data_IF_069432109110
#
_entry.id   IF_069432109110
#
_cell.length_a   1.000
_cell.length_b   1.000
_cell.length_c   1.000
_cell.angle_alpha   90.00
_cell.angle_beta   90.00
_cell.angle_gamma   90.00
#
_symmetry.space_group_name_H-M   'P 1'
#
loop_
_entity.id
_entity.type
_entity.pdbx_description
1 polymer ?
#
# COMPACT_ATOMS: atom_id res chain seq x y z
N UNK A 1 9.67 -5.06 -16.89
CA UNK A 1 9.68 -4.14 -15.96
C UNK A 1 8.17 -3.28 -16.28
N UNK A 2 7.82 -3.06 -15.56
CA UNK A 2 6.23 -2.64 -15.50
C UNK A 2 5.79 -1.61 -15.11
N UNK A 3 4.86 -0.90 -15.90
CA UNK A 3 4.44 0.57 -16.70
C UNK A 3 3.17 0.18 -15.75
N UNK A 4 3.38 1.58 -14.75
CA UNK A 4 2.13 1.05 -13.38
C UNK A 4 1.02 2.13 -14.33
N UNK A 5 1.26 3.29 -15.36
CA UNK A 5 0.06 3.57 -15.88
C UNK A 5 -0.68 2.59 -16.18
N UNK A 6 -0.47 1.46 -16.86
CA UNK A 6 -1.46 0.61 -17.62
C UNK A 6 -2.52 0.42 -16.51
N UNK A 7 -2.48 0.77 -15.41
CA UNK A 7 -3.60 0.24 -14.05
C UNK A 7 -4.32 1.43 -13.98
N UNK A 8 -6.00 1.12 -13.41
CA UNK A 8 -6.66 2.20 -13.68
C UNK A 8 -6.70 2.50 -11.81
N UNK A 9 -6.31 1.55 -11.39
CA UNK A 9 -6.79 1.02 -9.38
C UNK A 9 -5.82 0.90 -8.79
N UNK A 10 -4.94 1.58 -7.89
CA UNK A 10 -3.23 1.54 -7.47
C UNK A 10 -3.32 1.31 -6.08
N UNK A 11 -3.46 0.38 -5.15
CA UNK A 11 -2.59 0.06 -4.05
C UNK A 11 -1.52 0.52 -3.86
N UNK A 12 -0.95 1.13 -2.42
CA UNK A 12 0.17 1.68 -2.11
C UNK A 12 0.17 1.12 -0.63
N UNK A 13 1.32 0.59 -0.05
CA UNK A 13 1.87 0.48 0.96
C UNK A 13 2.39 1.56 1.41
N UNK A 14 2.15 1.67 3.14
CA UNK A 14 3.27 2.90 3.28
C UNK A 14 4.15 3.10 3.50
N UNK A 15 5.05 2.17 4.25
CA UNK A 15 6.20 2.13 4.77
C UNK A 15 7.07 1.51 3.43
N UNK A 16 8.33 1.85 3.40
CA UNK A 16 9.00 1.83 2.21
C UNK A 16 8.66 1.73 1.06
N UNK A 17 7.62 2.47 1.18
CA UNK A 17 7.12 2.76 -0.39
C UNK A 17 7.00 4.34 -0.35
N UNK A 18 5.56 4.63 0.12
CA UNK A 18 5.39 5.55 0.30
C UNK A 18 5.56 6.37 1.71
N UNK A 19 6.81 6.04 2.32
CA UNK A 19 7.09 6.77 3.24
C UNK A 19 8.63 5.53 3.79
N UNK A 20 9.64 6.63 3.77
CA UNK A 20 11.22 6.20 4.04
C UNK A 20 11.53 5.26 2.76
N UNK A 21 10.99 5.52 1.77
CA UNK A 21 11.53 4.94 0.84
C UNK A 21 12.28 6.07 0.05
N UNK A 22 13.62 5.71 -0.04
CA UNK A 22 14.56 6.65 -1.07
C UNK A 22 13.97 7.36 -2.44
N UNK A 23 12.62 6.89 -2.81
CA UNK A 23 12.29 7.27 -4.26
C UNK A 23 10.86 7.52 -4.01
N UNK A 24 10.75 7.72 -2.76
CA UNK A 24 9.34 8.27 -2.20
C UNK A 24 8.50 9.56 -2.94
N UNK A 25 9.39 10.36 -2.97
CA UNK A 25 9.41 11.74 -3.93
C UNK A 25 9.14 11.47 -4.95
N UNK A 26 9.60 10.48 -5.61
CA UNK A 26 8.67 10.13 -7.12
C UNK A 26 7.18 9.44 -7.35
N UNK A 27 7.04 8.78 -6.11
CA UNK A 27 5.85 8.41 -5.89
C UNK A 27 4.87 9.13 -5.58
N UNK A 28 5.34 10.08 -4.50
CA UNK A 28 4.15 12.14 -4.81
C UNK A 28 3.88 12.27 -5.85
N UNK A 29 5.28 12.78 -6.46
CA UNK A 29 4.87 13.92 -7.51
C UNK A 29 3.55 13.10 -8.59
N UNK A 30 4.24 11.57 -9.01
CA UNK A 30 3.39 11.05 -9.54
C UNK A 30 1.61 10.69 -8.84
N UNK A 31 1.26 10.45 -7.74
CA UNK A 31 0.12 10.58 -7.57
C UNK A 31 -0.57 11.84 -7.23
N UNK A 32 0.63 13.08 -7.19
CA UNK A 32 -0.13 14.03 -6.66
C UNK A 32 -0.61 14.83 -8.36
N UNK A 33 0.29 14.73 -9.68
CA UNK A 33 -0.22 15.20 -10.49
C UNK A 33 -1.51 14.01 -11.25
N UNK A 34 -1.45 12.68 -10.92
CA UNK A 34 -2.48 11.95 -11.20
C UNK A 34 -2.92 12.46 -12.66
N UNK A 35 -2.12 11.99 -14.18
CA UNK A 35 -2.39 12.52 -15.36
C UNK A 35 -3.03 11.76 -15.85
N UNK A 36 -2.87 10.19 -15.34
CA UNK A 36 -3.86 9.35 -15.96
C UNK A 36 -5.39 9.08 -15.58
N UNK A 37 -5.58 9.87 -14.38
CA UNK A 37 -6.91 9.89 -13.58
C UNK A 37 -7.35 8.57 -12.71
N UNK A 38 -6.01 8.19 -12.15
CA UNK A 38 -6.34 6.86 -11.57
C UNK A 38 -6.45 6.76 -10.28
N UNK A 39 -7.21 6.18 -9.77
CA UNK A 39 -7.82 5.41 -8.01
C UNK A 39 -6.61 5.05 -7.43
N UNK A 40 -5.73 6.03 -6.64
CA UNK A 40 -4.97 5.60 -5.50
C UNK A 40 -5.40 5.56 -4.09
N UNK A 41 -4.99 4.06 -3.37
CA UNK A 41 -5.61 3.36 -2.29
C UNK A 41 -4.29 3.61 -1.61
N UNK A 42 -3.99 3.68 -0.33
CA UNK A 42 -2.97 3.40 1.19
C UNK A 42 -4.02 2.21 1.48
N UNK A 43 -2.77 1.19 1.29
CA UNK A 43 -3.16 -0.23 2.12
C UNK A 43 -1.51 -0.75 2.67
N UNK A 44 -2.06 -0.43 4.32
CA UNK A 44 -0.46 -0.90 4.96
C UNK A 44 -1.24 -1.52 6.11
N UNK A 45 0.12 -2.46 6.74
CA UNK A 45 0.08 -3.17 7.87
C UNK A 45 0.36 -2.20 9.41
N UNK A 46 0.28 -0.82 9.43
CA UNK A 46 0.29 0.13 10.38
C UNK A 46 -1.25 -0.12 10.83
N UNK A 47 -1.67 0.09 12.30
CA UNK A 47 -2.92 -0.19 12.90
C UNK A 47 -2.78 0.66 14.05
N UNK A 48 -3.74 0.67 14.84
CA UNK A 48 -4.16 1.93 16.25
C UNK A 48 -3.47 3.17 15.76
N UNK A 49 -2.78 3.50 16.90
CA UNK A 49 -2.03 4.66 16.74
C UNK A 49 -0.39 5.05 16.02
N UNK A 50 -0.37 3.69 15.06
CA UNK A 50 0.48 3.65 13.73
C UNK A 50 -0.20 4.32 12.60
N UNK A 51 -1.30 3.81 12.61
CA UNK A 51 -2.51 4.24 11.66
C UNK A 51 -2.44 6.08 11.99
N UNK A 52 -3.11 6.28 12.96
CA UNK A 52 -3.37 7.60 13.05
C UNK A 52 -2.25 8.27 12.69
N UNK A 53 -0.84 8.17 12.38
CA UNK A 53 -0.21 8.86 12.56
C UNK A 53 0.81 8.87 10.98
N UNK A 54 0.03 8.26 10.12
CA UNK A 54 -0.19 8.19 8.50
C UNK A 54 0.60 9.46 8.09
N UNK A 55 -0.30 10.55 8.55
CA UNK A 55 -0.31 11.88 8.03
C UNK A 55 0.48 12.83 8.38
N UNK A 56 0.87 12.66 9.75
CA UNK A 56 1.64 13.25 10.95
C UNK A 56 3.30 12.98 10.34
N UNK A 57 3.28 11.98 9.74
CA UNK A 57 4.61 11.22 9.51
C UNK A 57 5.06 11.57 7.95
N UNK A 58 4.23 11.76 7.21
CA UNK A 58 4.13 12.14 5.40
C UNK A 58 4.67 13.42 6.28
N UNK A 59 4.22 14.36 6.67
CA UNK A 59 3.73 15.70 6.72
C UNK A 59 5.76 16.04 7.40
N UNK A 60 5.75 15.34 8.44
CA UNK A 60 7.01 15.44 8.80
C UNK A 60 8.10 14.90 8.04
N UNK A 61 7.97 13.96 6.96
CA UNK A 61 8.63 13.70 5.39
C UNK A 61 9.26 14.74 4.52
N UNK A 62 8.24 15.95 4.96
CA UNK A 62 7.91 16.97 3.41
C UNK A 62 7.01 16.29 2.41
N UNK A 63 6.25 15.39 2.86
CA UNK A 63 5.58 14.87 1.76
C UNK A 63 3.92 15.94 1.40
N UNK A 64 3.90 15.80 0.29
CA UNK A 64 2.63 16.92 0.05
C UNK A 64 1.52 16.61 -0.57
N UNK A 65 1.26 15.09 -0.29
CA UNK A 65 0.20 14.31 -0.72
C UNK A 65 -0.70 14.71 0.46
N UNK A 66 -1.74 15.08 0.49
CA UNK A 66 -3.08 15.11 1.53
C UNK A 66 -3.77 13.99 1.28
N UNK A 67 -4.78 13.67 2.22
CA UNK A 67 -5.89 12.77 2.18
C UNK A 67 -6.54 12.36 0.66
N UNK A 68 -7.25 13.87 0.45
CA UNK A 68 -7.85 13.99 -1.01
C UNK A 68 -6.95 13.00 -2.26
N UNK A 69 -5.79 12.83 -2.37
CA UNK A 69 -5.16 12.03 -3.36
C UNK A 69 -5.62 10.59 -3.57
N UNK A 70 -5.87 10.05 -2.49
CA UNK A 70 -6.07 8.87 -2.53
C UNK A 70 -8.00 8.79 -1.97
N UNK A 71 -8.20 7.92 -2.72
CA UNK A 71 -9.65 7.64 -2.92
C UNK A 71 -10.14 6.63 -1.17
N UNK A 72 -9.14 6.11 -0.86
CA UNK A 72 -9.18 5.53 1.02
C UNK A 72 -8.03 5.04 1.23
N UNK A 73 -8.21 4.83 2.53
CA UNK A 73 -6.80 4.43 3.66
C UNK A 73 -7.26 3.28 4.45
N UNK A 74 -6.66 2.02 4.28
CA UNK A 74 -7.03 0.93 4.93
C UNK A 74 -5.57 0.35 5.97
N UNK A 75 -6.00 0.40 7.01
CA UNK A 75 -4.96 -0.31 7.50
C UNK A 75 -5.53 -1.81 8.57
N UNK A 76 -4.33 -2.27 8.28
CA UNK A 76 -4.97 -3.70 8.91
C UNK A 76 -5.75 -4.26 10.14
N UNK A 77 -6.64 -4.84 10.19
CA UNK A 77 -7.31 -4.74 11.82
C UNK A 77 -6.18 -5.09 13.19
N UNK A 78 -6.43 -4.80 14.21
CA UNK A 78 -5.73 -4.99 15.14
C UNK A 78 -5.42 -6.46 15.60
N UNK A 79 -6.84 -7.07 15.41
CA UNK A 79 -6.32 -8.34 15.93
C UNK A 79 -5.39 -9.31 14.91
N UNK A 80 -5.69 -8.91 13.77
CA UNK A 80 -4.55 -10.00 12.94
C UNK A 80 -3.37 -9.95 13.02
N UNK A 81 -3.04 -8.25 13.09
CA UNK A 81 -1.84 -8.03 13.65
C UNK A 81 -1.07 -8.57 14.90
N UNK A 82 -1.67 -8.44 15.88
CA UNK A 82 -1.38 -9.23 17.08
C UNK A 82 -1.58 -10.42 16.70
N UNK A 83 -2.03 -11.06 16.07
CA UNK A 83 -2.21 -12.59 15.92
C UNK A 83 -0.96 -13.31 14.94
N UNK A 84 -0.41 -12.08 14.08
CA UNK A 84 1.01 -11.83 13.57
C UNK A 84 1.90 -12.30 14.92
N UNK A 85 2.50 -11.27 15.39
CA UNK A 85 3.19 -10.94 16.42
C UNK A 85 3.16 -12.14 17.14
N UNK A 86 2.57 -13.04 17.81
CA UNK A 86 2.33 -13.63 18.75
C UNK A 86 2.21 -14.90 18.36
N UNK A 87 2.76 -15.36 16.34
CA UNK A 87 2.56 -16.85 15.91
C UNK A 87 1.55 -17.77 15.95
N UNK A 88 0.32 -16.94 16.07
CA UNK A 88 -0.63 -17.70 16.32
C UNK A 88 -1.23 -18.08 14.81
N UNK A 89 -2.46 -19.33 15.03
CA UNK A 89 -3.12 -19.45 13.39
C UNK A 89 -3.76 -18.54 12.72
N UNK A 90 -4.49 -17.72 13.28
CA UNK A 90 -5.09 -16.40 12.75
C UNK A 90 -3.98 -15.60 12.23
N UNK A 91 -2.56 -15.11 12.38
CA UNK A 91 -2.01 -14.47 12.01
C UNK A 91 -1.68 -14.77 11.00
N UNK A 92 -1.70 -15.59 10.11
CA UNK A 92 -1.49 -16.44 8.60
C UNK A 92 -2.51 -15.53 7.72
N UNK A 93 -3.69 -15.22 8.55
CA UNK A 93 -4.68 -14.05 7.76
C UNK A 93 -3.90 -12.73 6.90
N UNK A 94 -2.66 -12.47 7.74
CA UNK A 94 -2.11 -11.50 7.10
C UNK A 94 -1.20 -11.60 5.96
N UNK A 95 -0.85 -12.40 5.64
CA UNK A 95 -0.49 -12.99 3.90
C UNK A 95 -1.46 -12.68 3.06
N UNK A 96 -2.58 -12.58 3.25
CA UNK A 96 -3.68 -12.65 2.44
C UNK A 96 -4.61 -11.04 2.09
N UNK A 97 -4.04 -10.47 3.63
CA UNK A 97 -5.16 -8.85 4.07
C UNK A 97 -4.85 -8.26 3.35
N UNK A 98 -3.84 -7.27 2.88
CA UNK A 98 -3.52 -6.55 1.47
C UNK A 98 -4.13 -7.01 0.43
N UNK A 99 -3.77 -8.36 -0.66
CA UNK A 99 -4.36 -8.81 -1.95
C UNK A 99 -5.97 -8.69 -1.79
N UNK A 100 -6.83 -9.27 -0.59
CA UNK A 100 -7.96 -9.15 -0.18
C UNK A 100 -8.69 -7.61 -0.44
N UNK A 101 -8.11 -6.87 0.38
CA UNK A 101 -8.22 -5.32 0.52
C UNK A 101 -8.46 -4.83 -0.76
N UNK A 102 -7.15 -5.10 -1.84
CA UNK A 102 -7.26 -4.31 -2.79
C UNK A 102 -8.12 -4.90 -3.52
N UNK A 103 -8.64 -6.27 -3.93
CA UNK A 103 -9.85 -7.19 -4.33
C UNK A 103 -11.12 -6.21 -3.91
N UNK A 104 -11.57 -5.69 -2.68
CA UNK A 104 -12.08 -5.76 -2.34
C UNK A 104 -12.42 -3.77 -2.82
N UNK A 105 -11.70 -3.19 -3.03
CA UNK A 105 -11.48 -1.91 -3.49
C UNK A 105 -11.41 -1.74 -4.64
N UNK A 106 -10.81 -2.97 -5.26
CA UNK A 106 -11.43 -3.06 -7.04
C UNK A 106 -9.91 -2.04 -7.51
N UNK A 107 -9.05 -2.39 -6.49
CA UNK A 107 -7.14 -2.25 -7.13
C UNK A 107 -6.84 -3.55 -8.00
N UNK A 108 -5.95 -2.98 -8.65
CA UNK A 108 -6.27 -3.98 -9.52
C UNK A 108 -4.67 -4.22 -9.83
N UNK A 109 -3.52 -3.74 -9.35
CA UNK A 109 -1.99 -3.35 -8.95
C UNK A 109 -1.69 -3.35 -7.07
N UNK A 110 -0.80 -3.83 -6.50
CA UNK A 110 -0.09 -3.85 -5.31
C UNK A 110 1.21 -3.52 -5.46
N UNK A 111 1.89 -2.23 -4.62
CA UNK A 111 3.32 -1.73 -4.62
C UNK A 111 3.60 -1.66 -3.22
N UNK A 112 4.58 -2.76 -3.11
CA UNK A 112 4.80 -3.35 -2.07
C UNK A 112 6.35 -3.55 -1.75
N UNK A 113 6.84 -3.33 -0.54
CA UNK A 113 8.04 -3.66 -0.25
C UNK A 113 8.37 -5.69 -0.23
N UNK A 114 7.00 -5.56 0.62
CA UNK A 114 7.43 -6.67 1.74
C UNK A 114 6.90 -8.05 0.67
N UNK A 115 7.61 -8.37 0.05
CA UNK A 115 7.34 -9.51 -1.48
C UNK A 115 6.36 -10.45 -0.31
N UNK A 116 7.03 -11.34 0.45
CA UNK A 116 6.47 -12.82 1.48
C UNK A 116 5.37 -12.22 1.75
N UNK A 117 5.11 -11.01 2.44
CA UNK A 117 3.73 -10.57 3.46
C UNK A 117 2.85 -10.85 2.26
N UNK A 118 3.12 -10.32 1.24
CA UNK A 118 1.81 -9.90 0.25
C UNK A 118 1.94 -10.56 -0.80
N UNK A 119 2.34 -11.41 -1.52
CA UNK A 119 2.33 -12.36 -2.43
C UNK A 119 1.28 -13.25 -2.50
N UNK A 120 1.53 -13.62 -1.38
CA UNK A 120 0.08 -14.89 -1.76
C UNK A 120 -0.89 -14.56 -1.66
N UNK A 121 -1.32 -13.45 -0.98
CA UNK A 121 -2.51 -12.91 -1.17
C UNK A 121 -2.92 -11.60 -2.43
N UNK A 122 -2.11 -11.35 -3.22
CA UNK A 122 -2.04 -10.59 -4.52
C UNK A 122 -2.44 -11.80 -5.13
N UNK A 123 -1.37 -12.75 -5.47
CA UNK A 123 -1.84 -14.03 -6.41
C UNK A 123 -2.68 -14.96 -6.51
N UNK A 124 -3.59 -14.61 -5.20
CA UNK A 124 -5.12 -15.86 -4.71
C UNK A 124 -6.05 -14.65 -4.96
N UNK A 125 -5.72 -13.26 -4.88
CA UNK A 125 -7.18 -12.51 -5.28
C UNK A 125 -6.62 -11.66 -6.90
N UNK A 126 -5.70 -11.87 -7.57
CA UNK A 126 -5.31 -11.86 -8.72
C UNK A 126 -5.28 -10.38 -8.95
N UNK A 127 -4.46 -10.01 -7.99
CA UNK A 127 -4.07 -8.52 -7.94
C UNK A 127 -2.45 -8.74 -8.63
N UNK A 128 -2.02 -7.59 -9.22
CA UNK A 128 -0.63 -7.34 -9.68
C UNK A 128 0.07 -6.97 -8.20
N UNK A 129 1.46 -7.51 -8.10
CA UNK A 129 2.07 -6.84 -7.24
C UNK A 129 3.71 -6.71 -7.88
N UNK A 130 3.68 -5.65 -7.68
CA UNK A 130 5.15 -4.90 -8.40
C UNK A 130 5.79 -4.45 -6.61
N UNK A 131 7.00 -4.48 -6.63
CA UNK A 131 8.00 -3.72 -6.20
C UNK A 131 8.24 -2.51 -6.38
N UNK A 132 8.59 -1.59 -5.25
CA UNK A 132 8.68 0.10 -5.84
C UNK A 132 9.84 0.20 -6.71
N UNK A 133 10.85 -0.82 -6.54
CA UNK A 133 12.24 -0.98 -7.12
C UNK A 133 12.18 -1.33 -8.81
N UNK A 134 10.68 -1.75 -9.34
CA UNK A 134 10.61 -2.19 -10.31
C UNK A 134 9.81 -1.18 -10.84
N UNK A 135 9.00 -0.49 -10.23
CA UNK A 135 8.41 0.87 -10.95
C UNK A 135 8.82 1.81 -11.61
N UNK A 136 8.55 1.94 -13.19
CA UNK A 136 9.04 3.47 -13.44
C UNK A 136 7.87 4.67 -13.78
N UNK A 137 8.46 5.88 -13.30
CA UNK A 137 7.86 7.13 -13.60
C UNK A 137 8.38 8.08 -14.54
#
# INVERSE_FOLDING_TARGET
MDDITQFKSIGWDFDFVIYQNPRSALFWDYIERNEHSQRHYIITFRTDRLFDRLWYDLEKAGCRLLPFHFRGVEGIPEQIFKAFENGRPKGMELLYWKGKMCKNLGCEVLVDDAEIYVWPGCARHNIEWLHPDMVML
#
